data_IF_672153464966
#
_entry.id   IF_672153464966
#
_cell.length_a   1.000
_cell.length_b   1.000
_cell.length_c   1.000
_cell.angle_alpha   90.00
_cell.angle_beta   90.00
_cell.angle_gamma   90.00
#
_symmetry.space_group_name_H-M   'P 1'
#
loop_
_entity.id
_entity.type
_entity.pdbx_description
1 polymer ?
#
# COMPACT_ATOMS: atom_id res chain seq x y z
N UNK A 1 1.20 -16.91 8.74
CA UNK A 1 0.55 -16.14 8.89
C UNK A 1 -0.75 -16.02 8.70
N UNK A 2 -1.40 -15.65 9.20
CA UNK A 2 -2.90 -15.40 8.43
C UNK A 2 -2.82 -14.27 7.59
N UNK A 3 -3.19 -14.22 6.16
CA UNK A 3 -3.63 -13.42 5.17
C UNK A 3 -4.92 -12.67 5.51
N UNK A 4 -4.47 -11.01 5.59
CA UNK A 4 -6.16 -9.85 5.81
C UNK A 4 -6.36 -10.02 7.19
N UNK A 5 -5.37 -9.78 7.97
CA UNK A 5 -5.67 -9.84 9.60
C UNK A 5 -5.75 -8.16 9.58
N UNK A 6 -5.51 -7.17 9.14
CA UNK A 6 -5.55 -5.42 9.77
C UNK A 6 -7.04 -5.37 8.15
N UNK A 7 -7.17 -6.00 7.35
CA UNK A 7 -8.24 -5.64 6.41
C UNK A 7 -9.59 -6.17 7.69
N UNK A 8 -9.65 -7.50 7.88
CA UNK A 8 -10.83 -7.77 8.75
C UNK A 8 -10.93 -6.80 10.20
N UNK A 9 -9.66 -6.20 10.68
CA UNK A 9 -9.65 -5.39 12.11
C UNK A 9 -10.29 -3.74 11.75
N UNK A 10 -9.84 -3.38 10.03
CA UNK A 10 -10.42 -1.97 10.10
C UNK A 10 -11.37 -2.51 9.27
N UNK A 11 -11.54 -2.77 8.10
CA UNK A 11 -13.42 -3.20 7.56
C UNK A 11 -14.31 -3.43 8.28
N UNK A 12 -13.73 -4.72 8.60
CA UNK A 12 -14.87 -6.16 9.04
C UNK A 12 -15.40 -5.66 10.64
N UNK A 13 -14.63 -5.04 11.57
CA UNK A 13 -14.47 -4.71 12.92
C UNK A 13 -15.14 -3.47 13.02
N UNK A 14 -14.82 -2.52 11.69
CA UNK A 14 -14.89 -0.90 12.31
C UNK A 14 -14.14 -0.41 12.97
N UNK A 15 -12.89 -0.54 13.05
CA UNK A 15 -11.54 -0.38 13.91
C UNK A 15 -11.00 0.31 13.48
N UNK A 16 -11.16 1.79 13.07
CA UNK A 16 -10.12 2.68 12.12
C UNK A 16 -9.49 3.47 12.99
N UNK A 17 -10.06 3.79 14.45
CA UNK A 17 -8.62 4.07 15.53
C UNK A 17 -7.83 3.25 15.52
N UNK A 18 -7.79 1.78 15.02
CA UNK A 18 -6.56 1.03 15.04
C UNK A 18 -5.71 1.63 13.43
N UNK A 19 -5.55 1.97 13.00
CA UNK A 19 -5.19 2.74 11.87
C UNK A 19 -3.53 2.95 11.88
N UNK A 20 -3.48 3.67 12.60
CA UNK A 20 -1.74 3.93 12.99
C UNK A 20 -1.18 2.62 13.46
N UNK A 21 -1.72 1.83 14.19
CA UNK A 21 -1.21 0.40 14.59
C UNK A 21 -1.21 -0.38 13.85
N UNK A 22 -2.01 -0.40 11.78
CA UNK A 22 -1.66 -1.00 11.37
C UNK A 22 -0.75 -0.39 10.36
N UNK A 23 -0.70 0.95 9.82
CA UNK A 23 0.22 1.84 9.37
C UNK A 23 1.72 1.29 10.42
N UNK A 24 2.12 1.08 11.43
CA UNK A 24 3.26 1.05 12.00
C UNK A 24 3.83 -0.34 11.57
N UNK A 25 3.10 -1.60 11.77
CA UNK A 25 2.82 -3.28 11.34
C UNK A 25 3.24 -2.86 9.71
N UNK A 26 2.56 -2.41 9.17
CA UNK A 26 3.21 -2.50 7.39
C UNK A 26 4.76 -1.61 6.99
N UNK A 27 4.78 -0.23 8.21
CA UNK A 27 6.57 0.38 7.85
C UNK A 27 7.16 -1.03 8.46
N UNK A 28 7.14 -1.47 9.44
CA UNK A 28 8.22 -2.74 10.16
C UNK A 28 8.34 -3.59 8.87
N UNK A 29 6.84 -4.28 8.76
CA UNK A 29 6.89 -5.31 7.39
C UNK A 29 8.12 -4.41 6.17
N UNK A 30 7.74 -3.37 5.67
CA UNK A 30 8.57 -3.05 4.99
C UNK A 30 10.44 -2.66 4.66
N UNK A 31 10.28 -2.53 6.22
CA UNK A 31 11.87 -2.97 6.35
C UNK A 31 12.53 -4.59 6.21
N UNK A 32 12.00 -5.66 6.85
CA UNK A 32 12.02 -6.87 6.78
C UNK A 32 12.07 -7.02 5.00
N UNK A 33 11.10 -6.50 4.39
CA UNK A 33 11.08 -6.56 2.85
C UNK A 33 11.84 -6.12 1.73
N UNK A 34 12.42 -4.79 2.27
CA UNK A 34 13.65 -4.46 1.99
C UNK A 34 14.93 -5.23 1.84
N UNK A 35 15.23 -6.27 2.91
CA UNK A 35 16.38 -7.23 2.85
C UNK A 35 16.40 -8.28 1.71
N UNK A 36 14.77 -8.47 1.54
CA UNK A 36 14.27 -9.93 1.00
C UNK A 36 14.57 -9.40 -0.98
N UNK A 37 14.92 -8.08 -0.90
CA UNK A 37 14.82 -7.82 -2.64
C UNK A 37 16.80 -7.98 -3.03
N UNK A 38 17.67 -7.94 -1.68
CA UNK A 38 19.03 -8.52 -2.14
C UNK A 38 19.37 -9.92 -2.36
N UNK A 39 19.94 -10.35 -3.30
CA UNK A 39 20.51 -11.41 -3.73
C UNK A 39 21.54 -12.00 -2.68
N UNK A 40 21.70 -12.86 -2.15
CA UNK A 40 22.40 -13.25 -1.33
C UNK A 40 22.75 -14.96 -1.20
N UNK A 41 23.81 -15.07 -1.20
CA UNK A 41 24.16 -17.05 -0.88
C UNK A 41 23.82 -17.66 -2.37
N UNK A 42 23.29 -18.93 -2.14
CA UNK A 42 22.76 -19.81 -3.83
C UNK A 42 22.27 -19.33 -4.00
N UNK A 43 22.18 -19.49 -5.20
CA UNK A 43 21.07 -19.17 -6.64
C UNK A 43 20.44 -19.55 -6.46
N UNK A 44 20.13 -21.27 -6.36
CA UNK A 44 18.65 -22.21 -6.30
C UNK A 44 18.50 -21.96 -5.76
N UNK A 45 18.48 -21.51 -4.03
CA UNK A 45 18.19 -21.23 -2.90
C UNK A 45 17.55 -19.78 -2.92
N UNK A 46 17.84 -19.07 -3.22
CA UNK A 46 17.35 -17.59 -3.84
C UNK A 46 15.98 -18.16 -4.80
N UNK A 47 16.47 -18.78 -5.62
CA UNK A 47 14.94 -18.78 -6.83
C UNK A 47 14.08 -19.67 -6.26
N UNK A 48 14.30 -21.04 -5.45
CA UNK A 48 13.39 -21.36 -4.86
C UNK A 48 12.34 -20.81 -3.70
N UNK A 49 13.22 -19.57 -3.11
CA UNK A 49 12.44 -18.76 -1.67
C UNK A 49 11.59 -17.86 -2.82
N UNK A 50 11.83 -17.08 -3.62
CA UNK A 50 11.42 -15.76 -4.09
C UNK A 50 10.37 -16.11 -4.59
N UNK A 51 9.57 -17.27 -5.35
CA UNK A 51 8.33 -16.67 -5.41
C UNK A 51 7.08 -16.99 -4.21
N UNK A 52 7.38 -17.41 -2.75
CA UNK A 52 7.03 -17.40 -1.79
C UNK A 52 7.11 -15.65 -1.12
N UNK A 53 8.17 -15.36 -1.05
CA UNK A 53 8.33 -13.95 -1.06
C UNK A 53 7.79 -12.73 -1.79
N UNK A 54 7.81 -13.23 -3.08
CA UNK A 54 6.82 -12.52 -3.70
C UNK A 54 5.31 -12.36 -3.57
N UNK A 55 4.77 -13.66 -3.26
CA UNK A 55 3.38 -13.80 -3.43
C UNK A 55 2.86 -13.43 -1.32
N UNK A 56 4.35 -13.77 -0.74
CA UNK A 56 3.64 -12.65 0.74
C UNK A 56 4.11 -11.37 0.73
N UNK A 57 4.90 -10.55 0.17
CA UNK A 57 4.62 -9.19 -0.05
C UNK A 57 3.34 -8.95 -0.94
N UNK A 58 2.93 -9.52 -2.06
CA UNK A 58 2.14 -8.89 -2.85
C UNK A 58 0.73 -8.82 -2.41
N UNK A 59 0.86 -10.06 -1.03
CA UNK A 59 -0.60 -10.06 -0.43
C UNK A 59 -0.63 -8.90 0.55
N UNK A 60 0.22 -8.44 0.87
CA UNK A 60 0.37 -7.72 2.19
C UNK A 60 0.27 -5.70 1.16
N UNK A 61 0.58 -6.06 -0.08
CA UNK A 61 0.09 -5.10 -0.70
C UNK A 61 -0.88 -5.25 -1.34
N UNK A 62 -1.51 -6.04 -1.95
CA UNK A 62 -3.15 -6.49 -1.81
C UNK A 62 -4.23 -5.86 -0.65
N UNK A 63 -3.76 -5.99 0.84
CA UNK A 63 -4.24 -6.11 1.72
C UNK A 63 -4.82 -4.60 2.10
N UNK A 64 -3.18 -3.68 1.79
CA UNK A 64 -3.00 -2.17 1.98
C UNK A 64 -4.40 -1.57 0.96
N UNK A 65 -4.23 -2.35 -0.26
CA UNK A 65 -4.84 -1.69 -1.28
C UNK A 65 -6.32 -1.61 -1.14
N UNK A 66 -6.83 -2.96 -0.21
CA UNK A 66 -7.96 -2.88 0.20
C UNK A 66 -8.06 -2.17 1.22
N UNK A 67 -7.55 -1.88 2.65
CA UNK A 67 -7.99 -0.95 3.04
C UNK A 67 -8.18 0.74 2.29
N UNK A 68 -7.07 0.84 1.86
CA UNK A 68 -7.37 2.32 1.03
C UNK A 68 -8.68 2.53 0.17
N UNK A 69 -9.22 1.44 -0.42
CA UNK A 69 -10.27 1.67 -0.86
C UNK A 69 -12.16 1.74 0.12
N UNK A 70 -11.86 1.04 1.04
CA UNK A 70 -12.59 1.25 2.27
C UNK A 70 -12.43 2.71 2.62
N UNK A 71 -11.33 2.66 3.12
CA UNK A 71 -11.11 4.79 3.38
C UNK A 71 -11.74 5.83 2.32
N UNK A 72 -11.41 5.10 1.16
CA UNK A 72 -12.08 6.36 -0.13
C UNK A 72 -13.60 6.27 0.20
N UNK A 73 -13.98 5.41 0.51
CA UNK A 73 -15.51 5.06 0.42
C UNK A 73 -15.55 6.04 1.62
N UNK A 74 -15.40 5.74 2.71
CA UNK A 74 -15.57 6.39 4.20
C UNK A 74 -15.83 7.79 3.86
N UNK A 75 -14.52 8.52 3.10
CA UNK A 75 -14.57 9.49 3.03
C UNK A 75 -15.40 10.14 1.74
N UNK A 76 -15.99 9.76 0.88
CA UNK A 76 -17.04 10.23 0.27
C UNK A 76 -18.07 10.06 0.99
N UNK A 77 -18.42 9.05 2.30
CA UNK A 77 -19.69 9.34 3.46
C UNK A 77 -19.30 10.71 3.84
N UNK A 78 -18.57 10.95 4.44
CA UNK A 78 -18.00 12.38 5.24
C UNK A 78 -18.59 13.31 4.49
N UNK A 79 -17.56 13.53 3.61
CA UNK A 79 -17.75 14.51 2.57
C UNK A 79 -19.45 14.71 2.02
N UNK A 80 -20.45 13.70 1.80
CA UNK A 80 -21.74 13.80 1.60
C UNK A 80 -22.50 14.02 2.82
N UNK A 81 -21.95 14.03 3.76
CA UNK A 81 -23.01 14.47 5.62
C UNK A 81 -22.70 16.01 5.62
N UNK A 82 -21.36 16.22 5.37
CA UNK A 82 -21.09 17.83 5.74
C UNK A 82 -21.92 18.51 4.47
N UNK A 83 -22.20 17.87 2.91
CA UNK A 83 -22.51 18.56 1.65
C UNK A 83 -24.29 18.66 2.05
N UNK A 84 -24.74 18.22 2.70
CA UNK A 84 -26.30 18.14 3.18
C UNK A 84 -26.49 19.03 4.03
N UNK A 85 -25.45 19.11 5.02
CA UNK A 85 -25.49 20.01 6.26
C UNK A 85 -25.09 21.85 5.84
N UNK A 86 -24.22 21.56 4.88
CA UNK A 86 -24.26 22.96 4.15
C UNK A 86 -25.03 23.41 3.58
N UNK A 87 -25.69 22.49 2.50
CA UNK A 87 -26.74 22.65 1.47
C UNK A 87 -28.06 23.25 2.30
N UNK A 88 -28.32 22.58 3.39
CA UNK A 88 -29.68 22.97 4.03
C UNK A 88 -29.28 24.58 5.05
N UNK A 89 -28.06 24.45 5.55
CA UNK A 89 -28.04 25.81 6.39
C UNK A 89 -27.68 27.12 5.44
N UNK A 90 -27.36 26.62 4.34
CA UNK A 90 -26.84 27.83 3.41
C UNK A 90 -28.01 28.56 2.20
N UNK A 91 -29.07 28.97 2.90
CA UNK A 91 -30.71 29.66 2.12
C UNK A 91 -29.77 30.37 1.09
N UNK A 92 -29.52 29.61 -0.18
CA UNK A 92 -29.71 30.48 -1.92
C UNK A 92 -28.42 30.85 -2.58
N UNK A 93 -27.61 31.06 -1.91
CA UNK A 93 -26.32 31.98 -2.64
C UNK A 93 -24.97 30.78 -2.81
N UNK A 94 -24.98 29.65 -2.09
CA UNK A 94 -23.70 28.81 -2.40
C UNK A 94 -23.76 28.33 -3.63
N UNK A 95 -23.20 28.51 -4.80
CA UNK A 95 -22.79 27.28 -5.76
C UNK A 95 -22.28 26.42 -5.20
N UNK A 96 -22.44 25.22 -5.96
CA UNK A 96 -22.07 23.42 -5.24
C UNK A 96 -20.51 24.20 -4.87
N UNK A 97 -19.81 24.42 -6.11
CA UNK A 97 -18.50 24.43 -6.57
C UNK A 97 -17.69 24.89 -5.13
N UNK A 98 -18.67 25.71 -4.35
CA UNK A 98 -17.78 26.45 -3.39
C UNK A 98 -18.15 25.87 -1.84
N UNK A 99 -19.46 25.19 -1.72
CA UNK A 99 -19.45 24.25 -0.49
C UNK A 99 -18.35 22.93 -0.73
N UNK A 100 -17.87 22.67 -2.31
CA UNK A 100 -16.75 21.62 -2.07
C UNK A 100 -15.28 22.10 -1.29
N UNK A 101 -15.01 23.40 -1.45
CA UNK A 101 -14.08 23.94 -0.58
C UNK A 101 -13.92 23.84 0.31
N UNK A 102 -15.53 24.19 1.02
CA UNK A 102 -15.28 24.43 2.45
C UNK A 102 -15.55 22.89 3.13
N UNK A 103 -15.77 21.99 2.52
CA UNK A 103 -16.01 20.72 3.17
C UNK A 103 -14.50 20.03 2.75
N UNK A 104 -13.69 20.57 2.03
CA UNK A 104 -12.17 19.98 1.77
C UNK A 104 -11.39 20.72 3.10
N UNK A 105 -12.48 21.57 3.58
CA UNK A 105 -11.63 21.95 4.54
C UNK A 105 -12.03 21.90 6.03
N UNK A 106 -12.82 20.86 6.38
CA UNK A 106 -14.00 20.74 7.65
C UNK A 106 -12.15 19.79 8.00
N UNK A 107 -11.98 19.66 9.40
CA UNK A 107 -10.95 19.09 10.05
C UNK A 107 -11.35 17.49 10.27
N UNK A 108 -12.40 16.76 9.95
CA UNK A 108 -12.66 15.41 9.92
C UNK A 108 -12.37 14.76 8.60
N UNK A 109 -12.39 15.56 7.31
CA UNK A 109 -11.88 15.44 5.89
C UNK A 109 -10.60 15.49 6.05
N UNK A 110 -10.40 16.42 6.37
CA UNK A 110 -8.61 16.73 6.59
C UNK A 110 -7.85 15.45 6.83
N UNK A 111 -8.49 14.97 8.41
CA UNK A 111 -7.53 14.43 9.04
C UNK A 111 -7.80 12.72 8.50
N UNK A 112 -8.87 12.63 7.41
CA UNK A 112 -9.03 11.41 7.35
C UNK A 112 -8.16 11.28 5.77
N UNK A 113 -8.37 12.23 4.86
CA UNK A 113 -7.14 12.51 4.04
C UNK A 113 -5.88 12.43 4.36
N UNK A 114 -5.17 12.61 5.43
CA UNK A 114 -4.31 13.16 5.87
C UNK A 114 -3.87 11.31 6.18
N UNK A 115 -4.21 10.67 7.06
CA UNK A 115 -4.61 9.59 7.33
C UNK A 115 -4.48 8.33 6.24
N UNK A 116 -5.65 9.04 4.88
CA UNK A 116 -5.46 8.29 3.57
C UNK A 116 -3.97 8.44 3.20
N UNK A 117 -3.59 9.65 2.81
CA UNK A 117 -2.07 9.76 2.16
C UNK A 117 -0.94 8.67 2.69
N UNK A 118 -1.05 9.15 3.95
CA UNK A 118 0.34 7.80 4.90
C UNK A 118 0.15 6.38 4.40
N UNK A 119 -0.87 5.96 4.04
CA UNK A 119 -1.59 4.51 3.95
C UNK A 119 -1.01 4.56 2.35
N UNK A 120 -1.32 5.79 1.73
CA UNK A 120 -0.91 5.42 -0.05
C UNK A 120 0.60 5.02 -0.06
N UNK A 121 1.54 6.32 0.38
CA UNK A 121 2.81 6.00 0.72
C UNK A 121 3.23 4.69 1.22
N UNK A 122 2.91 4.14 2.30
CA UNK A 122 3.18 2.81 2.34
C UNK A 122 2.87 1.66 1.17
N UNK A 123 1.69 1.97 0.62
CA UNK A 123 1.36 0.95 -0.96
C UNK A 123 2.14 1.30 -1.65
N UNK A 124 2.35 2.53 -2.12
CA UNK A 124 3.28 2.70 -3.13
C UNK A 124 4.83 2.32 -3.18
N UNK A 125 5.61 2.19 -1.23
CA UNK A 125 7.11 1.60 -1.40
C UNK A 125 6.66 -0.24 -1.28
N UNK A 126 5.61 -1.02 -0.84
CA UNK A 126 5.53 -2.21 -1.39
C UNK A 126 5.05 -1.95 -2.81
N UNK A 127 4.29 -1.42 -4.09
CA UNK A 127 4.54 -1.52 -5.19
C UNK A 127 6.34 -1.80 -5.56
N UNK A 128 7.02 -0.97 -4.91
CA UNK A 128 8.25 -0.82 -5.36
C UNK A 128 9.53 -1.94 -5.14
N UNK A 129 8.94 -2.22 -3.77
CA UNK A 129 9.30 -4.17 -2.93
C UNK A 129 9.16 -5.15 -4.44
N UNK A 130 7.67 -5.26 -4.18
CA UNK A 130 7.27 -6.43 -4.93
C UNK A 130 7.69 -6.43 -6.43
N UNK A 131 7.90 -5.26 -7.25
CA UNK A 131 8.41 -4.76 -8.37
C UNK A 131 9.83 -5.43 -8.37
N UNK A 132 10.91 -5.04 -7.33
CA UNK A 132 12.27 -5.63 -7.18
C UNK A 132 12.15 -6.99 -6.98
N UNK A 133 11.67 -7.82 -6.28
CA UNK A 133 11.20 -8.95 -6.01
C UNK A 133 11.23 -9.29 -7.81
N UNK A 134 10.53 -9.03 -8.22
CA UNK A 134 10.22 -9.45 -9.84
C UNK A 134 11.38 -9.22 -10.69
N UNK A 135 12.23 -7.74 -10.75
CA UNK A 135 13.67 -7.58 -11.48
C UNK A 135 14.27 -8.45 -10.81
N UNK A 136 14.42 -9.02 -9.69
CA UNK A 136 15.21 -10.17 -8.76
C UNK A 136 15.73 -11.12 -9.65
N UNK A 137 13.81 -12.21 -9.78
CA UNK A 137 13.96 -13.10 -10.55
C UNK A 137 14.41 -12.94 -11.49
N UNK A 138 13.94 -12.10 -12.41
CA UNK A 138 15.01 -11.68 -13.75
C UNK A 138 16.37 -12.14 -13.63
N UNK A 139 16.97 -10.69 -13.14
CA UNK A 139 18.36 -11.10 -13.07
C UNK A 139 19.02 -12.47 -12.11
N UNK A 140 18.22 -13.19 -11.95
CA UNK A 140 18.87 -15.05 -11.57
C UNK A 140 18.77 -15.07 -12.55
N UNK A 141 17.41 -15.31 -13.76
CA UNK A 141 18.04 -15.68 -14.81
C UNK A 141 18.76 -15.52 -15.55
N UNK A 142 19.50 -14.15 -15.87
CA UNK A 142 20.32 -13.69 -16.77
C UNK A 142 21.68 -14.29 -16.14
N UNK A 143 22.03 -14.40 -14.57
CA UNK A 143 22.88 -14.63 -14.35
C UNK A 143 23.21 -16.14 -14.59
N UNK A 144 21.81 -16.95 -14.43
CA UNK A 144 22.09 -18.43 -14.88
C UNK A 144 22.26 -18.88 -16.23
N UNK A 145 22.19 -18.27 -17.04
CA UNK A 145 22.16 -18.31 -18.65
C UNK A 145 23.77 -17.99 -18.65
N UNK A 146 24.80 -16.86 -18.43
CA UNK A 146 25.71 -16.31 -18.10
C UNK A 146 26.69 -17.83 -17.89
N UNK A 147 26.34 -18.25 -17.02
CA UNK A 147 27.11 -19.68 -16.16
C UNK A 147 26.98 -20.62 -16.88
N UNK A 148 25.71 -20.90 -17.45
CA UNK A 148 25.76 -22.26 -18.45
C UNK A 148 26.25 -21.79 -20.20
N UNK A 149 26.59 -21.05 -19.86
CA UNK A 149 27.26 -20.18 -20.93
C UNK A 149 28.60 -20.39 -21.02
N UNK A 150 29.65 -20.43 -19.59
CA UNK A 150 30.76 -20.27 -19.75
C UNK A 150 31.22 -18.71 -19.58
N UNK A 151 30.54 -17.56 -19.52
CA UNK A 151 30.57 -16.18 -19.80
C UNK A 151 30.74 -15.47 -18.77
N UNK A 152 31.05 -16.31 -17.50
CA UNK A 152 30.54 -15.52 -16.09
C UNK A 152 31.66 -14.60 -15.10
N UNK A 153 33.23 -14.40 -15.89
CA UNK A 153 33.96 -13.78 -15.58
C UNK A 153 34.01 -12.89 -16.45
N UNK A 154 33.10 -12.10 -17.33
CA UNK A 154 33.03 -11.06 -18.56
C UNK A 154 33.27 -9.64 -17.27
N UNK A 155 34.57 -9.11 -17.75
CA UNK A 155 34.83 -8.02 -17.05
C UNK A 155 34.53 -6.75 -18.29
N UNK A 156 33.70 -6.31 -18.10
CA UNK A 156 33.07 -4.48 -18.75
C UNK A 156 34.52 -3.59 -18.68
#
# INVERSE_FOLDING_TARGET
MILNEWFKIIVTHGQVERLDEAILYFEDELKEARKECAIKGSLEQASARLPGHFEYRYAQLKEIEAILRYMDTELKKIRSVFFKTYKEHYNTELIARDIEKYIDGEDDVVAWSQATNSLMLIRDQFIGVTSSLDHKNWMIGHITKLRVAGIEDTKL
#
